data_IF_626886863269
#
_entry.id   IF_626886863269
#
_cell.length_a   1.000
_cell.length_b   1.000
_cell.length_c   1.000
_cell.angle_alpha   90.00
_cell.angle_beta   90.00
_cell.angle_gamma   90.00
#
_symmetry.space_group_name_H-M   'P 1'
#
loop_
_entity.id
_entity.type
_entity.pdbx_description
1 polymer ?
#
# COMPACT_ATOMS: atom_id res chain seq x y z
N UNK A 1 15.54 10.30 -2.39
CA UNK A 1 15.55 10.70 -0.92
C UNK A 1 16.86 10.92 -0.14
N UNK A 2 17.21 11.77 0.46
CA UNK A 2 18.46 12.03 1.61
C UNK A 2 18.53 11.59 2.67
N UNK A 3 17.82 10.57 2.98
CA UNK A 3 17.39 9.86 3.93
C UNK A 3 17.11 8.34 3.46
N UNK A 4 18.44 7.40 3.16
CA UNK A 4 18.21 5.95 2.60
C UNK A 4 17.27 5.39 3.81
N UNK A 5 17.31 5.71 4.92
CA UNK A 5 16.52 4.77 6.14
C UNK A 5 15.07 5.70 6.48
N UNK A 6 14.67 6.25 5.62
CA UNK A 6 13.11 6.85 6.21
C UNK A 6 12.11 6.12 6.01
N UNK A 7 11.98 4.66 5.07
CA UNK A 7 11.36 3.72 5.82
C UNK A 7 11.27 2.61 6.45
N UNK A 8 13.20 2.33 6.91
CA UNK A 8 13.10 1.38 7.76
C UNK A 8 12.73 1.86 9.36
N UNK A 9 11.75 1.12 10.03
CA UNK A 9 10.91 1.22 11.23
C UNK A 9 10.88 -0.10 11.70
N UNK A 10 12.02 -0.44 12.32
CA UNK A 10 11.96 -1.03 12.87
C UNK A 10 11.12 -2.04 13.78
N UNK A 11 10.22 -1.07 14.71
CA UNK A 11 9.10 -1.69 14.68
C UNK A 11 8.04 -2.46 13.92
N UNK A 12 8.00 -2.18 12.66
CA UNK A 12 7.26 -2.73 11.90
C UNK A 12 7.39 -4.20 11.46
N UNK A 13 8.85 -4.20 11.36
CA UNK A 13 9.73 -5.73 11.00
C UNK A 13 9.01 -6.68 12.51
N UNK A 14 8.95 -6.48 13.48
CA UNK A 14 8.88 -7.04 14.71
C UNK A 14 7.18 -7.30 14.71
N UNK A 15 6.44 -5.88 13.90
CA UNK A 15 4.43 -6.22 14.39
C UNK A 15 4.85 -7.50 13.06
N UNK A 16 5.26 -7.25 11.64
CA UNK A 16 5.35 -8.62 10.81
C UNK A 16 5.63 -9.79 11.06
N UNK A 17 6.57 -10.06 11.79
CA UNK A 17 6.96 -11.51 12.24
C UNK A 17 6.10 -11.96 13.28
N UNK A 18 5.09 -11.58 14.20
CA UNK A 18 4.26 -11.55 15.45
C UNK A 18 3.13 -12.27 15.03
N UNK A 19 2.65 -11.36 13.69
CA UNK A 19 1.53 -11.26 13.22
C UNK A 19 1.58 -12.57 12.33
N UNK A 20 2.94 -12.90 11.12
CA UNK A 20 2.91 -13.64 10.84
C UNK A 20 2.87 -15.09 11.26
N UNK A 21 3.57 -15.19 12.37
CA UNK A 21 3.74 -16.09 13.20
C UNK A 21 2.18 -16.41 14.20
N UNK A 22 1.16 -15.86 14.54
CA UNK A 22 -0.30 -15.69 14.95
C UNK A 22 -1.00 -16.52 13.94
N UNK A 23 -1.00 -16.05 12.62
CA UNK A 23 -1.82 -16.17 11.26
C UNK A 23 -1.28 -17.69 11.62
N UNK A 24 -0.19 -18.30 11.08
CA UNK A 24 -0.02 -19.21 11.03
C UNK A 24 -0.12 -20.47 11.93
N UNK A 25 -0.10 -19.62 13.17
CA UNK A 25 -0.73 -20.97 14.41
C UNK A 25 -2.75 -21.03 14.67
N UNK A 26 -3.29 -20.27 13.86
CA UNK A 26 -4.76 -19.90 14.06
C UNK A 26 -5.43 -20.72 12.50
N UNK A 27 -4.23 -20.80 11.78
CA UNK A 27 -4.93 -21.30 10.16
C UNK A 27 -4.35 -23.16 10.50
N UNK A 28 -3.13 -23.22 10.82
CA UNK A 28 -2.37 -24.66 10.90
C UNK A 28 -1.97 -25.08 12.39
N UNK A 29 -2.61 -24.97 13.27
CA UNK A 29 -2.25 -25.71 14.74
C UNK A 29 -1.65 -26.59 14.80
N UNK A 30 -0.02 -27.09 14.96
CA UNK A 30 0.70 -27.62 14.82
C UNK A 30 1.84 -27.86 13.97
N UNK A 31 1.66 -27.24 12.89
CA UNK A 31 2.56 -27.52 11.63
C UNK A 31 3.70 -26.39 12.35
N UNK A 32 5.07 -26.50 11.64
CA UNK A 32 5.85 -25.47 11.79
C UNK A 32 5.53 -24.73 10.90
N UNK A 33 5.84 -23.09 10.86
CA UNK A 33 6.06 -22.29 10.05
C UNK A 33 7.13 -22.60 8.52
N UNK A 34 6.49 -22.57 7.62
CA UNK A 34 7.30 -23.20 6.55
C UNK A 34 7.16 -21.64 5.88
N UNK A 35 8.66 -20.43 5.79
CA UNK A 35 8.75 -19.42 4.89
C UNK A 35 8.59 -19.21 3.25
N UNK A 36 8.21 -18.59 2.38
CA UNK A 36 7.99 -18.74 1.29
C UNK A 36 9.40 -18.99 0.59
N UNK A 37 10.07 -18.37 1.13
CA UNK A 37 11.72 -18.18 0.66
C UNK A 37 11.59 -16.43 -0.32
N UNK A 38 10.65 -15.96 -0.07
CA UNK A 38 10.27 -14.64 -0.48
C UNK A 38 10.61 -13.48 0.64
N UNK A 39 11.24 -13.92 1.15
CA UNK A 39 11.28 -12.61 2.67
C UNK A 39 10.17 -12.69 3.55
N UNK A 40 10.59 -11.71 4.81
CA UNK A 40 9.72 -11.53 5.76
C UNK A 40 8.20 -10.84 5.41
N UNK A 41 8.24 -9.80 4.77
CA UNK A 41 7.29 -8.90 3.94
C UNK A 41 6.20 -9.80 3.11
N UNK A 42 6.87 -10.63 2.40
CA UNK A 42 5.79 -11.32 1.44
C UNK A 42 5.11 -12.38 2.24
N UNK A 43 5.91 -12.88 3.37
CA UNK A 43 5.21 -13.72 4.10
C UNK A 43 4.17 -13.48 4.87
N UNK A 44 4.32 -11.44 4.86
CA UNK A 44 3.25 -10.82 5.89
C UNK A 44 2.11 -10.82 5.28
N UNK A 45 2.55 -10.44 4.27
CA UNK A 45 1.12 -10.16 3.06
C UNK A 45 0.69 -10.91 2.86
N UNK A 46 0.84 -12.33 2.24
CA UNK A 46 0.26 -13.45 2.17
C UNK A 46 -0.30 -14.40 2.85
N UNK A 47 0.37 -14.24 4.37
CA UNK A 47 -0.42 -14.85 5.71
C UNK A 47 -1.59 -13.85 5.67
N UNK A 48 -1.75 -12.88 5.52
CA UNK A 48 -3.15 -12.20 5.55
C UNK A 48 -4.08 -12.47 4.52
N UNK A 49 -3.55 -12.77 3.62
CA UNK A 49 -4.60 -13.09 2.24
C UNK A 49 -4.93 -14.88 2.71
N UNK A 50 -4.53 -15.61 3.30
CA UNK A 50 -4.69 -16.99 3.32
C UNK A 50 -5.51 -16.75 4.82
N UNK A 51 -5.73 -16.10 5.77
CA UNK A 51 -5.92 -15.84 6.48
C UNK A 51 -7.59 -15.46 6.45
N UNK A 52 -7.79 -14.51 5.48
CA UNK A 52 -8.46 -13.57 4.86
C UNK A 52 -9.45 -14.65 4.15
N UNK A 53 -8.91 -15.68 3.47
CA UNK A 53 -9.63 -16.78 2.71
C UNK A 53 -10.17 -17.66 3.18
N UNK A 54 -9.22 -18.26 4.21
CA UNK A 54 -9.82 -19.16 5.30
C UNK A 54 -11.23 -18.41 6.25
N UNK A 55 -10.67 -17.51 6.39
CA UNK A 55 -12.07 -16.76 6.94
C UNK A 55 -13.43 -16.84 6.55
N UNK A 56 -13.04 -16.15 5.34
CA UNK A 56 -14.65 -16.50 4.25
C UNK A 56 -14.73 -17.96 4.05
N UNK A 57 -13.74 -18.75 3.48
CA UNK A 57 -14.33 -19.62 3.28
C UNK A 57 -15.59 -20.79 4.62
N UNK A 58 -14.68 -20.40 5.99
CA UNK A 58 -15.35 -20.74 6.98
C UNK A 58 -16.67 -20.42 7.28
N UNK A 59 -17.13 -19.35 7.09
CA UNK A 59 -18.50 -18.55 7.30
C UNK A 59 -19.13 -19.06 5.92
N UNK A 60 -18.78 -19.46 5.08
CA UNK A 60 -19.49 -19.59 3.89
C UNK A 60 -19.83 -21.26 3.89
N UNK A 61 -19.29 -22.10 4.66
CA UNK A 61 -19.32 -23.43 5.07
C UNK A 61 -18.16 -24.28 3.76
N UNK A 62 -18.06 -23.53 3.23
CA UNK A 62 -16.63 -24.01 2.06
C UNK A 62 -15.58 -24.64 2.42
N UNK A 63 -15.74 -26.26 2.62
CA UNK A 63 -14.56 -26.70 3.69
C UNK A 63 -13.66 -27.25 2.67
N UNK A 64 -13.31 -26.92 1.29
CA UNK A 64 -12.39 -27.42 0.14
C UNK A 64 -11.63 -26.10 0.21
N UNK A 65 -11.95 -25.01 0.39
CA UNK A 65 -11.60 -23.89 0.64
C UNK A 65 -10.77 -23.57 1.44
N UNK A 66 -11.50 -23.48 2.30
CA UNK A 66 -10.80 -23.72 4.01
C UNK A 66 -9.59 -24.53 3.82
N UNK A 67 -9.70 -25.86 3.99
CA UNK A 67 -8.65 -26.66 3.75
C UNK A 67 -7.39 -26.71 2.73
N UNK A 68 -7.80 -25.57 1.55
CA UNK A 68 -6.91 -25.38 0.69
C UNK A 68 -5.71 -24.33 1.34
N UNK A 69 -6.46 -23.09 1.86
CA UNK A 69 -5.92 -22.20 2.55
C UNK A 69 -5.19 -22.31 3.91
N UNK A 70 -5.65 -23.40 4.65
CA UNK A 70 -4.80 -24.06 5.97
C UNK A 70 -3.72 -25.04 5.42
N UNK A 71 -3.44 -25.83 3.84
CA UNK A 71 -2.53 -26.14 3.49
C UNK A 71 -1.72 -25.11 2.74
N UNK A 72 -2.02 -24.18 2.07
CA UNK A 72 -1.59 -22.92 1.37
C UNK A 72 -1.31 -22.04 1.89
N UNK A 73 -0.56 -21.50 3.32
CA UNK A 73 -0.63 -20.63 3.92
C UNK A 73 0.16 -19.25 3.35
N UNK A 74 0.63 -19.20 2.12
CA UNK A 74 0.88 -18.25 1.30
C UNK A 74 -0.08 -18.23 0.10
N UNK A 75 -0.80 -18.32 0.01
CA UNK A 75 -1.73 -18.65 -1.08
C UNK A 75 -1.70 -19.32 -2.50
N UNK A 76 -0.53 -20.14 -2.56
CA UNK A 76 0.45 -20.53 -3.77
C UNK A 76 0.63 -18.93 -4.32
N UNK A 77 1.06 -18.35 -3.88
CA UNK A 77 1.87 -17.12 -4.36
C UNK A 77 3.23 -16.71 -5.27
N UNK A 78 3.86 -17.85 -4.96
CA UNK A 78 5.15 -18.12 -5.17
C UNK A 78 5.27 -18.59 -6.84
N UNK A 79 4.13 -19.23 -6.78
CA UNK A 79 4.37 -19.96 -8.47
C UNK A 79 4.01 -19.03 -9.51
N UNK A 80 3.33 -17.76 -9.24
CA UNK A 80 2.56 -16.93 -9.77
C UNK A 80 3.35 -15.17 -9.82
N UNK A 81 4.45 -15.24 -9.29
CA UNK A 81 5.09 -14.13 -9.13
C UNK A 81 5.33 -13.71 -10.05
N UNK A 82 5.86 -12.70 -10.15
CA UNK A 82 6.89 -11.58 -11.14
C UNK A 82 8.01 -11.04 -11.48
N UNK A 83 8.94 -11.49 -11.73
CA UNK A 83 10.71 -10.70 -11.58
C UNK A 83 10.29 -9.67 -11.53
N UNK A 84 11.20 -8.38 -10.69
CA UNK A 84 11.49 -7.27 -11.09
C UNK A 84 12.04 -6.64 -10.22
N UNK A 85 12.70 -5.30 -10.50
CA UNK A 85 13.76 -4.69 -9.63
C UNK A 85 13.51 -4.78 -8.32
N UNK A 86 12.52 -4.60 -7.60
CA UNK A 86 12.59 -5.35 -6.37
C UNK A 86 12.14 -6.10 -5.71
N UNK A 87 12.99 -7.23 -6.73
CA UNK A 87 11.97 -8.75 -6.42
C UNK A 87 11.44 -9.36 -6.85
N UNK A 88 10.75 -10.30 -6.26
CA UNK A 88 9.54 -10.59 -7.16
C UNK A 88 7.82 -10.02 -6.40
N UNK A 89 7.12 -10.25 -7.46
CA UNK A 89 5.23 -9.31 -6.92
C UNK A 89 4.54 -10.45 -7.40
N UNK A 90 3.41 -10.22 -6.57
CA UNK A 90 2.31 -10.87 -7.16
C UNK A 90 1.47 -9.84 -7.87
N UNK A 91 1.28 -9.81 -9.34
CA UNK A 91 0.70 -8.87 -10.09
C UNK A 91 -0.63 -9.89 -10.48
N UNK A 92 -2.21 -9.42 -9.94
CA UNK A 92 -3.42 -9.95 -10.89
C UNK A 92 -4.42 -8.48 -11.09
N UNK A 93 -5.04 -9.01 -11.86
CA UNK A 93 -5.91 -8.33 -12.56
C UNK A 93 -7.20 -8.97 -12.98
N UNK A 94 -7.97 -9.36 -11.57
CA UNK A 94 -9.48 -9.94 -11.62
C UNK A 94 -10.50 -9.07 -12.12
N UNK A 95 -11.46 -9.81 -12.57
CA UNK A 95 -12.77 -9.03 -12.73
C UNK A 95 -13.22 -8.65 -11.67
N UNK A 96 -14.13 -7.21 -11.79
CA UNK A 96 -14.57 -6.26 -10.79
C UNK A 96 -15.60 -7.06 -10.20
N UNK A 97 -16.31 -8.17 -11.03
CA UNK A 97 -17.12 -9.13 -10.24
C UNK A 97 -16.57 -10.20 -9.50
N UNK A 98 -15.51 -10.13 -8.64
CA UNK A 98 -14.72 -11.29 -8.56
C UNK A 98 -14.09 -10.62 -6.86
N UNK A 99 -14.57 -9.10 -7.18
CA UNK A 99 -13.96 -8.45 -5.78
C UNK A 99 -14.91 -8.75 -4.60
N UNK A 100 -14.78 -9.28 -3.80
CA UNK A 100 -15.47 -9.60 -2.01
C UNK A 100 -15.64 -8.36 -1.79
N UNK A 101 -17.08 -8.25 -1.02
CA UNK A 101 -17.75 -7.62 -0.28
C UNK A 101 -17.25 -8.47 1.35
N UNK A 102 -17.23 -7.15 2.04
CA UNK A 102 -17.38 -7.69 3.57
C UNK A 102 -18.09 -7.38 4.18
N UNK A 103 -18.90 -7.69 5.21
CA UNK A 103 -19.19 -6.71 6.19
C UNK A 103 -18.76 -5.82 7.08
N UNK A 104 -17.79 -6.00 7.35
CA UNK A 104 -16.69 -5.04 7.93
C UNK A 104 -15.80 -4.10 7.18
N UNK A 105 -15.70 -4.03 5.90
CA UNK A 105 -15.13 -3.47 5.42
C UNK A 105 -15.97 -2.58 4.11
N UNK A 106 -15.66 -1.34 4.08
CA UNK A 106 -16.85 -0.30 3.08
C UNK A 106 -16.38 -1.06 1.88
N UNK A 107 -14.99 -0.97 1.00
CA UNK A 107 -14.54 -0.80 -0.18
C UNK A 107 -14.64 -2.75 -0.43
N UNK A 108 -14.26 -3.09 -1.73
CA UNK A 108 -14.19 -4.26 -1.92
C UNK A 108 -12.81 -4.86 -1.98
N UNK A 109 -12.69 -6.08 -2.19
CA UNK A 109 -11.10 -5.89 -2.21
C UNK A 109 -11.05 -8.08 -2.80
N UNK A 110 -10.05 -7.77 -3.59
CA UNK A 110 -9.50 -8.97 -4.08
C UNK A 110 -8.72 -10.15 -3.09
N UNK A 111 -8.96 -11.34 -2.89
CA UNK A 111 -8.18 -12.40 -2.03
C UNK A 111 -7.72 -13.59 -2.80
N UNK A 112 -5.98 -13.28 -2.99
CA UNK A 112 -5.72 -14.39 -3.55
C UNK A 112 -5.69 -15.97 -2.89
N UNK A 113 -6.77 -16.74 -3.76
CA UNK A 113 -7.18 -17.92 -3.66
C UNK A 113 -6.44 -19.04 -5.13
N UNK A 114 -7.47 -20.11 -4.76
CA UNK A 114 -6.72 -21.30 -5.33
C UNK A 114 -6.79 -21.36 -7.20
N UNK A 115 -8.24 -20.16 -7.39
CA UNK A 115 -8.22 -20.08 -9.06
C UNK A 115 -7.09 -18.64 -9.10
N UNK A 116 -6.62 -18.10 -8.06
CA UNK A 116 -5.76 -16.60 -8.88
C UNK A 116 -5.24 -17.18 -10.20
N UNK A 117 -5.30 -16.27 -11.16
CA UNK A 117 -4.46 -16.31 -12.57
C UNK A 117 -3.34 -15.21 -12.34
N UNK A 118 -2.20 -15.02 -12.23
CA UNK A 118 -1.11 -13.84 -12.67
C UNK A 118 -1.90 -12.88 -13.65
N UNK A 119 -2.10 -11.14 -13.81
CA UNK A 119 -1.93 -10.91 -14.81
C UNK A 119 -1.79 -11.12 -15.81
N UNK A 120 -1.83 -10.59 -17.15
CA UNK A 120 -1.92 -10.65 -18.16
C UNK A 120 -0.39 -10.30 -18.77
N UNK A 121 1.11 -10.72 -19.78
CA UNK A 121 1.66 -10.28 -19.63
C UNK A 121 1.96 -8.79 -19.69
N UNK A 122 1.41 -7.63 -20.38
CA UNK A 122 1.56 -6.31 -20.87
C UNK A 122 1.40 -5.75 -19.36
N UNK A 123 0.24 -6.11 -18.89
CA UNK A 123 -0.07 -5.52 -17.24
C UNK A 123 1.27 -5.52 -16.19
N UNK A 124 1.89 -7.06 -16.20
CA UNK A 124 2.59 -7.45 -15.35
C UNK A 124 4.36 -6.60 -16.09
N UNK A 125 4.34 -6.26 -17.13
CA UNK A 125 5.71 -5.09 -17.27
C UNK A 125 5.37 -4.08 -17.13
N UNK A 126 4.09 -4.00 -17.52
CA UNK A 126 3.64 -2.05 -16.85
C UNK A 126 4.00 -2.30 -15.40
N UNK A 127 3.84 -2.99 -14.28
CA UNK A 127 4.10 -2.96 -13.24
C UNK A 127 5.33 -2.83 -13.35
N UNK A 128 6.04 -3.45 -13.83
CA UNK A 128 7.59 -3.89 -13.41
C UNK A 128 8.05 -2.65 -13.81
N UNK A 129 7.71 -2.11 -15.03
CA UNK A 129 8.34 -0.69 -15.35
C UNK A 129 8.03 0.94 -14.75
N UNK A 130 6.78 0.35 -13.78
CA UNK A 130 6.75 1.22 -12.45
C UNK A 130 7.21 1.15 -11.46
N UNK A 131 7.92 -0.06 -11.12
CA UNK A 131 8.85 -0.01 -9.96
C UNK A 131 10.04 0.34 -10.45
N UNK A 132 10.50 0.03 -11.43
CA UNK A 132 11.75 0.66 -12.25
C UNK A 132 11.97 2.30 -11.73
N UNK A 133 10.71 2.52 -12.36
CA UNK A 133 10.59 4.90 -12.17
C UNK A 133 10.39 4.95 -11.00
N UNK A 134 10.14 4.14 -9.73
CA UNK A 134 10.12 4.43 -8.79
C UNK A 134 11.00 4.11 -7.93
N UNK A 135 11.99 3.10 -8.13
CA UNK A 135 13.24 2.70 -7.56
C UNK A 135 14.16 3.43 -7.71
N UNK A 136 14.43 4.30 -9.11
CA UNK A 136 15.20 5.50 -9.93
C UNK A 136 15.06 6.89 -9.41
N UNK A 137 13.63 6.82 -8.48
CA UNK A 137 13.28 7.83 -8.19
C UNK A 137 13.65 8.11 -6.20
N UNK A 138 13.81 7.18 -5.69
CA UNK A 138 14.19 6.82 -4.55
C UNK A 138 13.02 6.47 -3.81
N UNK A 139 12.07 5.48 -4.17
CA UNK A 139 10.83 4.74 -3.45
C UNK A 139 11.09 3.55 -3.58
N UNK A 140 12.07 2.95 -4.11
CA UNK A 140 12.06 1.48 -4.05
C UNK A 140 12.24 0.60 -2.90
N UNK A 141 12.60 1.22 -1.43
CA UNK A 141 12.02 0.50 -0.45
C UNK A 141 10.98 0.43 -0.02
N UNK A 142 10.58 1.65 -0.08
CA UNK A 142 8.92 2.07 0.28
C UNK A 142 8.34 0.43 -0.43
N UNK A 143 7.98 0.60 -1.72
CA UNK A 143 7.08 -0.39 -2.38
C UNK A 143 7.90 -1.69 -2.19
N UNK A 144 9.05 -1.86 -2.37
CA UNK A 144 9.14 -3.30 -1.58
C UNK A 144 9.09 -3.78 -0.36
N UNK A 145 8.56 -2.86 0.92
CA UNK A 145 7.76 -3.56 2.24
C UNK A 145 6.47 -3.23 2.15
N UNK A 146 5.74 -2.63 1.28
CA UNK A 146 4.05 -2.52 1.46
C UNK A 146 3.38 -2.15 0.02
N UNK A 147 4.29 -2.80 -1.03
CA UNK A 147 3.27 -3.24 -1.91
C UNK A 147 4.26 -4.23 -2.57
N UNK A 148 3.97 -5.25 -2.44
CA UNK A 148 3.92 -6.69 -2.63
C UNK A 148 3.27 -8.03 -3.04
N UNK A 149 1.68 -7.36 -3.39
CA UNK A 149 0.14 -7.36 -4.00
C UNK A 149 -0.01 -6.73 -5.16
N UNK A 150 0.05 -6.07 -6.09
CA UNK A 150 -0.21 -5.72 -7.09
C UNK A 150 -2.01 -6.09 -7.81
N UNK A 151 -3.30 -5.60 -7.41
CA UNK A 151 -4.08 -5.82 -7.93
C UNK A 151 -4.66 -4.36 -8.81
N UNK A 152 -4.12 -4.44 -9.99
CA UNK A 152 -4.89 -3.98 -11.44
C UNK A 152 -6.34 -4.28 -11.67
N UNK A 153 -7.06 -2.75 -11.45
CA UNK A 153 -8.86 -2.82 -11.76
C UNK A 153 -9.07 -2.57 -13.28
N UNK A 154 -9.29 -1.43 -13.32
CA UNK A 154 -9.79 -0.45 -14.54
C UNK A 154 -8.55 0.28 -15.24
N UNK A 155 -8.31 -0.10 -16.89
CA UNK A 155 -8.02 0.81 -17.54
C UNK A 155 -8.38 1.96 -17.99
N UNK A 156 -7.74 3.12 -17.63
CA UNK A 156 -8.27 4.24 -17.96
C UNK A 156 -6.92 5.30 -18.81
N UNK A 157 -8.20 6.35 -19.02
CA UNK A 157 -7.03 7.21 -19.86
C UNK A 157 -6.93 8.19 -18.98
N UNK A 158 -5.84 9.15 -19.49
CA UNK A 158 -5.15 9.76 -18.93
C UNK A 158 -5.42 11.33 -18.36
N UNK A 159 -5.50 11.91 -17.45
CA UNK A 159 -6.74 12.68 -16.54
C UNK A 159 -8.52 12.10 -16.25
N UNK A 160 -8.51 10.73 -16.67
CA UNK A 160 -9.70 10.60 -15.85
C UNK A 160 -9.62 10.30 -14.45
N UNK A 161 -10.78 9.84 -13.37
CA UNK A 161 -10.33 9.92 -12.16
C UNK A 161 -9.93 8.39 -12.14
N UNK A 162 -8.88 8.32 -11.35
CA UNK A 162 -7.97 6.78 -11.09
C UNK A 162 -8.23 6.82 -9.92
N UNK A 163 -8.82 5.33 -9.35
CA UNK A 163 -9.46 5.20 -8.41
C UNK A 163 -8.52 4.29 -7.36
N UNK A 164 -7.77 4.09 -6.36
CA UNK A 164 -7.04 3.50 -5.16
C UNK A 164 -7.20 3.35 -4.08
N UNK A 165 -6.78 2.05 -3.80
CA UNK A 165 -6.80 2.15 -1.91
C UNK A 165 -6.02 0.96 -1.33
N UNK A 166 -6.08 0.44 -0.23
CA UNK A 166 -5.55 0.03 0.61
C UNK A 166 -6.19 -0.70 1.74
N UNK A 167 -6.21 -1.60 2.49
CA UNK A 167 -6.98 -2.09 3.71
C UNK A 167 -6.45 -2.28 4.53
N UNK A 168 -6.28 -2.02 5.73
CA UNK A 168 -5.36 -3.22 7.00
C UNK A 168 -5.74 -4.50 7.16
N UNK A 169 -6.36 -4.86 6.10
CA UNK A 169 -6.84 -6.61 6.47
C UNK A 169 -5.96 -7.27 5.68
N UNK A 170 -5.57 -6.72 4.59
CA UNK A 170 -4.47 -6.83 3.55
C UNK A 170 -3.66 -5.88 3.22
N UNK A 171 -2.47 -6.02 4.41
CA UNK A 171 -1.49 -5.11 4.81
C UNK A 171 -0.58 -5.59 3.54
N UNK A 172 0.58 -5.06 2.67
CA UNK A 172 1.22 -5.21 1.32
C UNK A 172 0.11 -5.37 0.11
N UNK A 173 -0.87 -5.21 0.12
CA UNK A 173 -1.31 -5.25 -0.92
C UNK A 173 -2.20 -3.80 -1.58
N UNK A 174 -2.27 -3.16 -2.75
CA UNK A 174 -2.52 -1.95 -3.37
C UNK A 174 -3.69 -2.29 -4.54
N UNK A 175 -4.78 -1.69 -4.28
CA UNK A 175 -5.37 -1.98 -5.29
C UNK A 175 -5.89 -0.66 -6.34
N UNK A 176 -5.51 -0.81 -7.52
CA UNK A 176 -5.33 0.19 -8.20
C UNK A 176 -6.13 0.10 -9.88
N UNK A 177 -6.99 1.38 -10.30
CA UNK A 177 -7.14 2.06 -11.66
C UNK A 177 -5.90 1.65 -12.00
N UNK A 178 -5.80 1.96 -13.54
CA UNK A 178 -4.51 2.26 -14.14
C UNK A 178 -4.27 2.93 -15.09
N UNK A 179 -3.52 3.74 -15.98
CA UNK A 179 -2.89 4.02 -17.07
C UNK A 179 -2.56 3.09 -17.97
N UNK A 180 -2.08 3.22 -19.04
CA UNK A 180 -0.51 2.70 -19.73
C UNK A 180 1.07 3.03 -19.35
N UNK A 181 0.62 3.99 -18.54
CA UNK A 181 1.94 5.04 -18.62
C UNK A 181 2.60 4.46 -17.19
N UNK A 182 3.94 3.95 -17.00
CA UNK A 182 4.61 3.53 -15.60
C UNK A 182 4.91 4.92 -14.73
N UNK A 183 5.32 5.68 -15.39
CA UNK A 183 5.23 6.97 -14.52
C UNK A 183 4.10 7.54 -13.59
N UNK A 184 2.94 7.46 -13.89
CA UNK A 184 1.82 7.68 -13.36
C UNK A 184 1.50 6.37 -12.50
N UNK A 185 1.56 4.90 -12.80
CA UNK A 185 1.51 3.86 -11.86
C UNK A 185 1.88 3.79 -11.11
N UNK A 186 3.34 4.29 -10.87
CA UNK A 186 4.74 4.33 -9.44
C UNK A 186 4.00 5.67 -8.87
N UNK A 187 3.56 6.75 -9.29
CA UNK A 187 2.81 7.77 -8.58
C UNK A 187 2.01 6.61 -7.45
N UNK A 188 0.63 6.45 -7.76
CA UNK A 188 -0.18 5.08 -7.76
C UNK A 188 0.20 4.56 -6.53
N UNK A 189 1.17 3.95 -6.85
CA UNK A 189 2.06 2.76 -6.01
C UNK A 189 2.18 3.23 -4.96
N UNK A 190 3.38 4.33 -4.93
CA UNK A 190 3.58 5.05 -3.65
C UNK A 190 2.72 5.32 -2.82
N UNK A 191 1.60 6.24 -3.35
CA UNK A 191 0.33 6.25 -2.63
C UNK A 191 -0.08 5.62 -1.79
N UNK A 192 -0.35 4.43 -2.29
CA UNK A 192 -1.39 3.30 -1.29
C UNK A 192 -0.20 2.81 -0.48
N UNK A 193 0.62 2.34 -1.42
CA UNK A 193 2.41 1.70 0.06
C UNK A 193 3.06 2.64 0.80
N UNK A 194 2.41 4.17 0.67
CA UNK A 194 2.51 5.11 1.78
C UNK A 194 1.55 4.94 2.85
N UNK A 195 -0.04 4.40 2.71
CA UNK A 195 -0.66 4.17 3.27
C UNK A 195 -0.77 3.00 4.04
N UNK A 196 -0.31 1.50 3.53
CA UNK A 196 0.63 0.67 3.92
C UNK A 196 1.40 0.87 5.32
N UNK A 197 2.19 1.47 4.76
CA UNK A 197 3.05 1.71 5.60
C UNK A 197 2.99 2.63 6.77
N UNK A 198 2.08 3.59 6.45
CA UNK A 198 1.22 4.28 7.74
C UNK A 198 0.56 3.28 8.83
N UNK A 199 0.24 2.65 8.43
CA UNK A 199 -0.80 1.54 8.67
C UNK A 199 -0.28 0.52 10.01
N UNK A 200 1.09 0.26 9.32
CA UNK A 200 2.05 -0.84 10.00
C UNK A 200 2.82 0.03 11.03
N UNK A 201 3.18 1.19 10.83
CA UNK A 201 4.10 2.00 11.95
C UNK A 201 2.97 2.65 12.79
N UNK A 202 1.82 2.87 12.68
CA UNK A 202 0.80 3.62 13.99
C UNK A 202 0.73 1.78 14.43
N UNK A 203 0.35 0.46 14.08
CA UNK A 203 0.04 -0.50 14.47
C UNK A 203 1.35 -0.84 15.50
N UNK A 204 2.10 -0.25 14.77
CA UNK A 204 3.97 -0.94 15.97
C UNK A 204 3.84 -0.02 16.49
N UNK A 205 4.20 0.91 16.75
CA UNK A 205 4.07 2.01 17.87
C UNK A 205 2.65 1.99 18.67
N UNK A 206 1.78 1.73 18.62
CA UNK A 206 0.74 1.21 19.35
C UNK A 206 -0.32 2.41 19.56
N UNK A 207 0.02 3.46 18.32
CA UNK A 207 -1.26 4.49 18.48
C UNK A 207 -2.44 4.34 18.31
N UNK A 208 -3.03 5.12 18.78
CA UNK A 208 -5.10 5.06 18.75
C UNK A 208 -5.03 6.59 19.20
N UNK A 209 -6.18 7.01 18.22
CA UNK A 209 -6.37 8.10 18.39
C UNK A 209 -7.63 8.34 18.94
N UNK A 210 -8.18 9.84 19.50
CA UNK A 210 -9.25 9.89 20.05
C UNK A 210 -10.28 10.27 18.52
N UNK A 211 -11.22 9.56 18.46
CA UNK A 211 -12.10 10.46 17.27
C UNK A 211 -12.51 12.07 17.41
N UNK A 212 -12.69 12.31 18.69
CA UNK A 212 -13.06 13.79 18.70
C UNK A 212 -12.03 14.55 18.26
N UNK A 213 -10.28 14.10 17.59
CA UNK A 213 -9.48 14.84 17.61
C UNK A 213 -9.42 14.96 15.94
N UNK A 214 -10.09 16.23 15.27
CA UNK A 214 -10.28 16.57 14.06
C UNK A 214 -9.46 17.58 13.78
N UNK A 215 -9.21 17.37 12.05
CA UNK A 215 -8.68 18.21 11.75
C UNK A 215 -9.14 18.40 10.55
N UNK A 216 -8.77 19.75 10.20
CA UNK A 216 -9.58 20.05 8.46
C UNK A 216 -8.34 19.31 7.29
N UNK A 217 -9.08 18.12 6.85
CA UNK A 217 -8.46 17.60 5.22
C UNK A 217 -8.64 18.57 4.56
N UNK A 218 -7.79 19.71 3.48
CA UNK A 218 -7.74 19.98 2.27
C UNK A 218 -7.77 19.05 0.93
N UNK A 219 -7.73 18.12 0.92
CA UNK A 219 -7.78 17.25 -0.05
C UNK A 219 -9.45 16.48 0.28
N UNK A 220 -10.28 16.60 1.31
CA UNK A 220 -11.80 16.00 1.14
C UNK A 220 -12.59 17.50 1.80
N UNK A 221 -11.69 18.71 1.76
CA UNK A 221 -12.91 19.69 2.32
C UNK A 221 -13.77 19.78 3.38
N UNK A 222 -13.08 18.92 4.34
CA UNK A 222 -14.03 18.63 5.53
C UNK A 222 -12.87 18.32 6.79
N UNK A 223 -13.94 18.29 7.98
CA UNK A 223 -13.32 17.74 8.88
C UNK A 223 -13.12 16.36 9.09
N UNK A 224 -11.63 15.68 9.47
CA UNK A 224 -11.29 14.49 9.83
C UNK A 224 -11.05 13.76 11.17
N UNK A 225 -11.04 12.49 11.33
CA UNK A 225 -10.43 12.34 12.47
C UNK A 225 -8.75 12.48 11.96
N UNK A 226 -8.19 12.00 13.35
CA UNK A 226 -6.92 12.63 12.97
C UNK A 226 -5.76 11.47 12.48
N UNK A 227 -6.45 10.41 12.58
CA UNK A 227 -6.25 9.24 11.35
C UNK A 227 -6.17 9.44 9.88
N UNK A 228 -7.18 9.86 9.31
CA UNK A 228 -7.45 10.13 8.32
C UNK A 228 -7.03 11.38 7.50
N UNK A 229 -6.85 12.40 8.31
CA UNK A 229 -5.78 13.71 8.24
C UNK A 229 -4.39 13.46 8.07
N UNK A 230 -3.60 12.18 9.08
CA UNK A 230 -2.54 12.24 9.53
C UNK A 230 -2.08 11.12 7.60
N UNK A 231 -3.23 10.13 7.41
CA UNK A 231 -2.67 9.77 6.05
C UNK A 231 -2.71 10.77 4.89
N UNK A 232 -3.73 11.75 4.83
CA UNK A 232 -3.28 12.10 3.80
C UNK A 232 -2.05 13.32 3.89
N UNK A 233 -1.88 13.78 5.00
CA UNK A 233 -0.54 14.35 5.00
C UNK A 233 0.72 13.17 5.31
N UNK A 234 0.91 12.40 5.04
CA UNK A 234 1.42 11.26 4.65
C UNK A 234 1.80 10.54 3.18
N UNK A 235 0.47 10.37 2.63
CA UNK A 235 0.67 9.74 1.46
C UNK A 235 0.97 10.56 0.00
N UNK A 236 0.01 12.00 0.42
CA UNK A 236 0.26 12.98 -0.78
C UNK A 236 1.61 13.73 -0.74
N UNK A 237 2.55 14.20 0.24
CA UNK A 237 3.77 14.55 0.16
C UNK A 237 4.70 13.54 -0.26
N UNK A 238 4.80 12.23 -0.49
CA UNK A 238 5.10 10.93 -1.05
C UNK A 238 4.96 11.05 -2.20
N UNK A 239 3.98 11.44 -2.82
CA UNK A 239 3.43 11.20 -4.05
C UNK A 239 4.11 12.66 -5.12
N UNK A 240 4.13 14.02 -4.31
CA UNK A 240 4.58 15.06 -4.83
C UNK A 240 6.18 15.15 -4.80
N UNK A 241 6.52 14.55 -3.64
CA UNK A 241 8.41 14.19 -3.74
C UNK A 241 8.95 13.65 -5.17
N UNK A 242 8.07 11.82 -5.07
CA UNK A 242 8.12 11.08 -6.49
C UNK A 242 8.23 12.00 -7.79
N UNK A 243 6.31 13.25 -7.63
CA UNK A 243 6.33 13.63 -9.23
C UNK A 243 6.80 14.78 -9.53
N UNK A 244 7.61 15.47 -8.24
CA UNK A 244 8.96 16.46 -8.74
C UNK A 244 10.18 15.83 -9.19
N UNK A 245 10.49 14.43 -8.99
CA UNK A 245 12.08 13.99 -9.76
C UNK A 245 11.33 13.15 -10.77
N UNK A 246 10.13 12.73 -10.91
CA UNK A 246 10.00 11.95 -12.24
C UNK A 246 9.98 13.23 -13.18
N UNK A 247 9.41 13.90 -13.22
CA UNK A 247 9.59 15.25 -13.99
C UNK A 247 10.50 15.21 -14.50
N UNK A 248 11.65 15.37 -14.15
CA UNK A 248 12.85 15.15 -15.04
C UNK A 248 13.02 14.32 -16.51
N UNK A 249 12.20 13.14 -15.93
CA UNK A 249 12.47 12.28 -16.66
C UNK A 249 10.87 11.54 -17.77
N UNK A 250 10.24 12.81 -17.70
CA UNK A 250 8.23 12.76 -18.43
C UNK A 250 8.53 13.82 -19.50
N UNK A 251 7.88 13.46 -20.66
CA UNK A 251 7.58 14.53 -21.49
C UNK A 251 6.06 14.42 -22.14
N UNK A 252 5.65 15.21 -22.56
CA UNK A 252 4.81 15.16 -23.33
C UNK A 252 2.89 15.31 -22.35
N UNK A 253 2.26 14.69 -22.55
CA UNK A 253 0.84 15.04 -21.80
C UNK A 253 1.12 14.27 -20.44
N UNK A 254 2.23 12.99 -20.33
CA UNK A 254 2.02 12.98 -18.94
C UNK A 254 2.69 13.59 -18.34
N UNK A 255 3.79 14.32 -18.76
CA UNK A 255 4.38 15.77 -18.17
C UNK A 255 3.89 16.68 -18.11
N UNK A 256 3.13 17.05 -18.36
CA UNK A 256 1.86 18.01 -18.62
C UNK A 256 0.65 17.70 -17.14
N UNK A 257 -0.08 16.27 -17.46
CA UNK A 257 -0.71 15.81 -16.22
C UNK A 257 -0.06 16.03 -15.48
N UNK A 258 1.54 15.24 -14.76
CA UNK A 258 2.19 15.55 -13.31
C UNK A 258 2.48 16.76 -12.87
N UNK A 259 2.59 17.74 -13.80
CA UNK A 259 2.86 19.31 -13.19
C UNK A 259 1.75 19.58 -12.71
N UNK A 260 0.52 19.54 -13.37
CA UNK A 260 -0.85 19.92 -13.05
C UNK A 260 -0.94 19.39 -11.70
N UNK A 261 -1.01 17.92 -11.56
CA UNK A 261 -1.09 17.01 -10.56
C UNK A 261 -0.21 17.75 -9.31
N UNK A 262 1.37 18.09 -9.26
CA UNK A 262 1.89 18.50 -8.27
C UNK A 262 1.80 20.22 -8.09
N UNK A 263 1.36 20.74 -8.81
CA UNK A 263 0.91 21.77 -9.00
C UNK A 263 -0.43 22.26 -7.45
N UNK A 264 -1.56 20.89 -8.39
CA UNK A 264 -2.64 21.05 -7.32
C UNK A 264 -1.89 20.21 -5.32
N UNK A 265 -1.20 19.53 -5.92
CA UNK A 265 -0.71 18.64 -4.06
C UNK A 265 0.36 20.11 -3.71
N UNK A 266 0.71 20.82 -4.42
CA UNK A 266 1.66 22.09 -3.38
C UNK A 266 0.63 23.03 -2.37
N UNK A 267 -1.07 23.48 -3.52
CA UNK A 267 -2.06 24.45 -2.26
C UNK A 267 -2.82 23.27 -1.29
N UNK A 268 -2.68 22.17 -1.97
CA UNK A 268 -3.18 21.31 -0.36
C UNK A 268 -2.85 21.20 0.43
N UNK A 269 -1.13 21.14 0.38
CA UNK A 269 -0.38 20.70 1.04
C UNK A 269 0.38 22.15 2.04
N UNK A 270 0.10 23.49 1.57
CA UNK A 270 0.67 24.38 2.19
C UNK A 270 -0.92 24.29 3.21
N UNK A 271 -1.87 24.25 2.97
CA UNK A 271 -3.20 24.70 3.53
C UNK A 271 -3.09 23.67 4.84
N UNK A 272 -2.61 22.71 5.19
CA UNK A 272 -2.24 21.80 5.98
C UNK A 272 -1.12 22.09 6.93
N UNK A 273 -0.31 23.40 6.66
CA UNK A 273 0.74 23.24 7.34
C UNK A 273 0.63 23.34 8.93
N UNK A 274 -0.40 23.94 9.63
CA UNK A 274 -0.50 24.87 10.30
C UNK A 274 -1.21 23.54 11.42
N UNK A 275 -2.40 22.81 11.14
CA UNK A 275 -2.86 21.35 11.59
C UNK A 275 -1.86 20.17 11.78
N UNK A 276 -0.71 19.91 10.89
CA UNK A 276 -0.13 18.96 10.82
C UNK A 276 0.86 18.90 12.17
N UNK A 277 1.72 19.60 12.75
CA UNK A 277 2.34 19.19 13.94
C UNK A 277 1.55 18.94 14.63
N UNK A 278 0.26 19.82 15.09
CA UNK A 278 -0.90 19.55 15.94
C UNK A 278 -1.40 17.96 16.18
N UNK A 279 -1.64 17.44 15.05
CA UNK A 279 -1.81 16.07 14.45
C UNK A 279 -0.56 15.15 14.88
N UNK A 280 0.87 15.62 15.06
CA UNK A 280 1.57 14.87 15.28
C UNK A 280 1.88 14.60 16.83
N UNK A 281 1.35 15.73 17.52
CA UNK A 281 1.47 15.56 19.23
C UNK A 281 0.78 14.63 19.15
N UNK A 282 -0.22 14.03 18.77
CA UNK A 282 -1.07 12.56 18.94
C UNK A 282 -0.32 11.39 19.02
N UNK A 283 1.11 11.19 18.41
CA UNK A 283 2.04 10.11 18.17
C UNK A 283 2.89 10.22 19.24
N UNK A 284 2.68 9.38 20.10
CA UNK A 284 3.67 9.44 21.25
C UNK A 284 5.27 8.72 21.01
N UNK A 285 5.25 8.63 20.18
CA UNK A 285 6.56 7.25 19.32
C UNK A 285 6.95 8.62 18.76
N UNK A 286 8.70 8.83 18.97
CA UNK A 286 9.43 10.03 19.02
C UNK A 286 9.86 9.63 17.41
N UNK A 287 10.47 9.10 17.02
CA UNK A 287 11.33 8.28 15.78
C UNK A 287 10.12 8.16 14.81
N UNK A 288 8.98 7.73 14.90
CA UNK A 288 7.68 7.95 13.88
C UNK A 288 7.28 9.64 13.44
N UNK A 289 7.10 10.54 14.44
CA UNK A 289 6.59 11.57 14.63
C UNK A 289 7.94 12.52 13.77
N UNK A 290 8.81 12.22 13.88
CA UNK A 290 10.20 13.05 13.32
C UNK A 290 10.18 12.64 11.54
N UNK A 291 10.06 11.41 11.35
CA UNK A 291 9.97 11.07 9.90
C UNK A 291 8.54 11.84 9.13
N UNK A 292 7.72 11.84 9.73
CA UNK A 292 6.33 12.02 9.37
C UNK A 292 6.80 13.72 9.32
N UNK A 293 7.31 14.21 9.79
CA UNK A 293 7.70 15.53 10.06
C UNK A 293 8.48 15.84 9.14
N UNK A 294 9.25 15.46 9.15
CA UNK A 294 10.89 15.39 7.76
C UNK A 294 9.57 15.52 6.17
N UNK A 295 9.18 14.43 6.10
CA UNK A 295 8.67 14.13 4.87
C UNK A 295 8.04 15.24 4.46
N UNK A 296 6.94 15.73 5.27
CA UNK A 296 6.11 16.80 5.49
C UNK A 296 6.67 18.12 4.90
N UNK A 297 7.68 18.58 5.59
CA UNK A 297 8.35 19.65 5.50
C UNK A 297 9.31 19.60 4.29
N UNK A 298 9.63 18.45 3.84
CA UNK A 298 10.31 18.46 2.49
C UNK A 298 9.38 18.82 1.86
N UNK A 299 8.79 18.24 1.59
CA UNK A 299 7.46 18.04 0.37
C UNK A 299 7.10 19.47 0.26
N UNK A 300 6.98 20.24 1.41
CA UNK A 300 6.30 22.02 1.24
C UNK A 300 8.11 22.92 0.68
N UNK A 301 8.59 22.18 0.50
CA UNK A 301 10.02 23.05 -0.24
C UNK A 301 9.98 22.87 -1.44
N UNK A 302 8.82 21.94 -2.51
CA UNK A 302 9.04 22.00 -3.78
C UNK A 302 8.17 23.15 -4.26
#
# INVERSE_FOLDING_TARGET
MDNPGLFDFLPISRLHDERTAKIHKILNPGARPRPTGLGPVADYCLAHHALEGAEAAARSGERAAFDWYAANPHADAAASSTPTVLGPRVVVAPDLGDLTRSPISETSYYVLGPDTEPAPLGLRTLVANALTTADQTGFGALLAAHAFVVVLLRAKQLGQTLISWTITRLPGTVFLDHTGDPAVLARDLIHEAGHNWLNDALAAAGCTFDDRAVFHSPWRESMRPAFGFLHACWAFPLTMLYTARVLEHTEGDVRAFLTAYLDQQRDLLAASAADHPRALELIHDEDLRERLAAVHRQALTL
#
